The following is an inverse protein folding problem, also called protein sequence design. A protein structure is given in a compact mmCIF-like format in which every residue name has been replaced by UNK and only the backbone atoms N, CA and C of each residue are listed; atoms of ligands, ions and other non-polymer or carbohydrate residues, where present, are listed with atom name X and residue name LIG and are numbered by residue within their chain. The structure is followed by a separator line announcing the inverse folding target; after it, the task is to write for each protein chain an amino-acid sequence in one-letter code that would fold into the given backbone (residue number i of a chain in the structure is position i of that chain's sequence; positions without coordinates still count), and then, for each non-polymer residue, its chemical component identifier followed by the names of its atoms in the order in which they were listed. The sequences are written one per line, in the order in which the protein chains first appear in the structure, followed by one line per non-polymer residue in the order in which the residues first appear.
data_IF_446813347959
#
_entry.id   IF_446813347959
#
_cell.length_a   1.000
_cell.length_b   1.000
_cell.length_c   1.000
_cell.angle_alpha   90.00
_cell.angle_beta   90.00
_cell.angle_gamma   90.00
#
_symmetry.space_group_name_H-M   'P 1'
#
loop_
_entity.id
_entity.type
_entity.pdbx_description
1 polymer ?
#
# COMPACT_ATOMS: atom_id res chain seq x y z
N UNK A 1 57.75 16.18 47.41
CA UNK A 1 57.14 15.23 47.50
C UNK A 1 56.11 15.90 47.22
N UNK A 2 55.57 15.42 45.60
CA UNK A 2 54.39 16.17 45.08
C UNK A 2 53.11 15.41 45.69
N UNK A 3 52.24 16.16 46.20
CA UNK A 3 50.85 15.76 46.72
C UNK A 3 50.32 15.74 45.06
N UNK A 4 49.76 14.81 44.70
CA UNK A 4 49.04 14.56 43.32
C UNK A 4 47.52 14.83 44.06
N UNK A 5 46.92 15.86 44.09
CA UNK A 5 45.67 16.32 44.61
C UNK A 5 44.50 15.52 43.69
N UNK A 6 44.33 14.50 43.95
CA UNK A 6 43.45 13.57 43.23
C UNK A 6 41.97 14.37 42.73
N UNK A 7 41.63 14.61 41.86
CA UNK A 7 40.60 15.61 41.25
C UNK A 7 39.46 14.45 42.00
N UNK A 8 38.75 15.16 42.87
CA UNK A 8 37.49 14.72 43.38
C UNK A 8 36.77 13.81 42.27
N UNK A 9 36.87 12.43 42.49
CA UNK A 9 36.10 11.58 41.29
C UNK A 9 34.55 12.29 41.54
N UNK A 10 33.96 12.48 40.12
CA UNK A 10 32.87 12.93 40.06
C UNK A 10 31.74 11.90 39.69
N UNK A 11 31.30 11.20 40.58
CA UNK A 11 30.20 10.28 40.75
C UNK A 11 28.69 10.40 39.60
N UNK A 12 28.54 9.35 39.21
CA UNK A 12 27.35 9.76 38.24
C UNK A 12 26.37 10.27 38.99
N UNK A 13 25.45 11.37 38.89
CA UNK A 13 24.33 11.90 39.85
C UNK A 13 22.87 11.75 39.25
N UNK A 14 22.41 12.03 40.36
CA UNK A 14 20.62 12.10 40.32
C UNK A 14 20.88 13.11 39.23
N UNK A 15 19.58 13.04 38.27
CA UNK A 15 19.75 14.21 37.09
C UNK A 15 18.64 15.27 37.91
N UNK A 16 17.87 14.59 38.77
CA UNK A 16 16.75 15.47 39.38
C UNK A 16 17.71 16.22 40.77
N UNK A 17 18.28 15.23 41.96
CA UNK A 17 18.40 15.75 42.45
C UNK A 17 19.85 16.20 42.84
N UNK A 18 20.74 15.77 41.73
CA UNK A 18 22.32 15.94 41.67
C UNK A 18 23.14 15.43 42.73
N UNK A 19 22.25 14.51 43.70
CA UNK A 19 22.95 13.51 44.68
C UNK A 19 23.90 12.46 43.80
N UNK A 20 25.06 12.15 44.09
CA UNK A 20 25.82 10.96 43.72
C UNK A 20 25.48 9.95 43.74
N UNK A 21 25.35 9.10 43.01
CA UNK A 21 25.20 7.62 42.96
C UNK A 21 26.03 6.84 44.12
N UNK A 22 25.38 5.86 45.19
CA UNK A 22 26.23 4.88 45.38
C UNK A 22 25.71 3.66 45.01
N UNK A 23 26.92 2.59 44.76
CA UNK A 23 26.20 1.01 44.42
C UNK A 23 25.78 0.49 45.99
N UNK A 24 25.46 0.76 46.30
CA UNK A 24 24.87 0.28 48.03
C UNK A 24 23.91 1.16 48.50
N UNK A 25 24.08 2.90 48.80
CA UNK A 25 22.99 3.07 49.45
C UNK A 25 22.38 3.98 48.53
N UNK A 26 22.70 4.31 47.21
CA UNK A 26 21.86 5.00 46.43
C UNK A 26 21.92 4.52 45.38
N UNK A 27 21.39 3.31 44.55
CA UNK A 27 21.69 2.81 43.45
C UNK A 27 20.76 3.87 42.51
N UNK A 28 21.52 3.90 41.29
CA UNK A 28 20.72 4.46 40.11
C UNK A 28 19.39 4.06 39.50
N UNK A 29 18.42 4.53 39.43
CA UNK A 29 17.21 3.66 38.64
C UNK A 29 16.99 4.21 37.32
N UNK A 30 17.10 3.79 36.01
CA UNK A 30 17.62 4.07 34.33
C UNK A 30 15.90 3.92 34.57
N UNK A 31 15.17 4.88 33.79
CA UNK A 31 14.32 5.47 33.05
C UNK A 31 14.53 4.58 31.85
N UNK A 32 13.42 3.91 30.84
CA UNK A 32 13.79 3.19 29.93
C UNK A 32 13.79 4.01 28.82
N UNK A 33 14.00 5.87 29.00
CA UNK A 33 14.95 6.28 28.03
C UNK A 33 16.14 6.89 28.30
N UNK A 34 17.03 6.07 29.02
CA UNK A 34 18.22 6.18 29.27
C UNK A 34 18.68 7.01 30.83
N UNK A 35 17.28 8.19 30.89
CA UNK A 35 18.38 9.16 31.89
C UNK A 35 18.07 8.32 33.53
N UNK A 36 19.01 8.62 34.41
CA UNK A 36 19.65 8.01 35.30
C UNK A 36 18.67 8.73 37.06
N UNK A 37 18.29 8.67 37.87
CA UNK A 37 17.41 9.22 38.75
C UNK A 37 17.93 8.09 39.91
N UNK A 38 18.07 8.92 41.25
CA UNK A 38 18.09 8.10 42.58
C UNK A 38 16.55 7.52 43.17
N UNK A 39 16.54 6.62 43.99
CA UNK A 39 15.39 5.99 44.11
C UNK A 39 14.14 6.57 44.91
N UNK A 40 14.61 7.91 45.39
CA UNK A 40 13.85 8.76 46.30
C UNK A 40 12.98 9.90 44.95
N UNK A 41 14.05 10.33 44.19
CA UNK A 41 12.86 11.20 42.67
C UNK A 41 12.29 10.50 41.98
N UNK A 42 12.93 9.02 42.05
CA UNK A 42 12.24 7.88 41.10
C UNK A 42 10.48 8.01 41.60
N UNK A 43 10.38 7.25 43.06
CA UNK A 43 9.60 7.20 43.33
C UNK A 43 8.36 8.62 43.61
N UNK A 44 8.90 9.79 43.34
CA UNK A 44 8.30 11.12 43.19
C UNK A 44 7.88 11.59 41.94
N UNK A 45 8.56 10.97 40.98
CA UNK A 45 8.40 10.85 39.59
C UNK A 45 6.95 10.10 39.42
N UNK A 46 6.83 9.39 40.18
CA UNK A 46 6.23 8.28 40.05
C UNK A 46 4.24 8.50 40.59
N UNK A 47 4.83 8.76 42.38
CA UNK A 47 3.87 9.47 42.89
C UNK A 47 3.17 10.32 42.29
N UNK A 48 3.99 11.45 41.91
CA UNK A 48 2.87 12.74 40.94
C UNK A 48 2.48 12.38 40.16
N UNK A 49 2.79 11.50 39.28
CA UNK A 49 2.32 10.92 38.02
C UNK A 49 3.40 11.51 36.80
N UNK A 50 4.94 11.91 36.96
CA UNK A 50 5.19 13.03 36.68
C UNK A 50 6.13 12.29 35.27
N UNK A 51 6.21 12.88 34.08
CA UNK A 51 7.41 12.61 33.26
C UNK A 51 8.97 12.56 33.35
N UNK A 52 9.95 12.12 32.30
CA UNK A 52 11.06 12.17 32.31
C UNK A 52 11.15 13.78 32.26
N UNK A 53 12.54 14.45 33.47
CA UNK A 53 12.62 15.89 32.93
C UNK A 53 13.17 16.39 32.09
N UNK A 54 14.19 15.56 31.29
CA UNK A 54 14.52 16.17 30.49
C UNK A 54 13.51 16.04 28.50
N UNK A 55 12.08 15.36 29.23
CA UNK A 55 10.58 15.51 28.41
C UNK A 55 11.13 14.34 26.98
N UNK A 56 12.28 13.65 27.14
CA UNK A 56 12.41 12.89 26.14
C UNK A 56 11.22 12.14 25.54
N UNK A 57 10.14 11.81 26.15
CA UNK A 57 9.34 10.99 25.54
C UNK A 57 7.60 11.81 25.38
N UNK A 58 7.95 13.24 25.31
CA UNK A 58 6.80 14.15 24.77
C UNK A 58 5.79 13.99 26.31
N UNK A 59 6.57 14.20 27.13
CA UNK A 59 5.70 14.42 28.92
C UNK A 59 4.90 13.08 28.62
N UNK A 60 5.23 11.84 28.50
CA UNK A 60 4.84 10.69 28.97
C UNK A 60 5.06 10.46 30.19
N UNK A 61 3.85 10.26 31.28
CA UNK A 61 4.24 9.48 32.51
C UNK A 61 5.16 8.38 32.87
N UNK A 62 5.53 8.27 33.82
CA UNK A 62 6.57 7.39 33.99
C UNK A 62 5.80 6.22 34.95
N UNK A 63 6.24 5.20 35.02
CA UNK A 63 5.01 3.97 35.74
C UNK A 63 6.59 3.17 36.17
N UNK A 64 5.85 2.27 37.03
CA UNK A 64 6.90 1.85 38.29
C UNK A 64 7.72 0.47 37.06
N UNK A 65 7.06 0.28 36.15
CA UNK A 65 7.79 -1.00 35.21
C UNK A 65 8.66 -0.55 34.43
N UNK A 66 8.88 0.79 34.09
CA UNK A 66 9.69 1.91 32.81
C UNK A 66 10.69 2.12 33.94
N UNK A 67 11.22 2.03 35.06
CA UNK A 67 12.04 1.86 35.98
C UNK A 67 13.22 0.79 36.00
N UNK A 68 14.71 0.00 36.32
CA UNK A 68 15.16 -0.68 36.10
C UNK A 68 16.51 -0.31 37.30
N UNK A 69 16.61 -0.87 37.78
CA UNK A 69 17.96 -0.68 38.98
C UNK A 69 19.01 -0.61 37.91
N UNK A 70 20.17 0.05 37.73
CA UNK A 70 21.24 0.34 36.89
C UNK A 70 22.75 0.09 38.44
N UNK A 71 22.97 -1.73 37.93
CA UNK A 71 24.13 -1.28 38.83
C UNK A 71 25.50 -1.04 38.14
N UNK A 72 26.11 -0.01 39.32
CA UNK A 72 27.11 0.61 38.94
C UNK A 72 28.21 -0.12 39.89
N UNK A 73 29.41 0.21 38.88
CA UNK A 73 30.33 -0.62 40.11
C UNK A 73 31.13 0.92 39.49
N UNK A 74 32.37 1.13 40.65
CA UNK A 74 33.56 2.29 40.64
C UNK A 74 34.57 1.64 40.84
N UNK A 75 35.15 1.25 39.43
CA UNK A 75 36.46 0.96 39.94
C UNK A 75 37.14 2.37 39.12
N UNK A 76 38.53 2.19 39.75
CA UNK A 76 39.42 3.35 39.44
C UNK A 76 40.20 2.62 38.23
N UNK A 77 39.82 3.84 37.22
CA UNK A 77 40.36 3.58 35.79
C UNK A 77 41.78 4.64 35.70
N UNK A 78 42.66 4.28 34.81
CA UNK A 78 43.92 5.20 34.09
C UNK A 78 43.44 5.76 32.97
N UNK A 79 44.23 7.23 32.99
CA UNK A 79 43.68 7.75 31.77
C UNK A 79 43.81 7.16 30.24
N UNK A 80 45.14 5.80 30.29
CA UNK A 80 45.16 5.80 28.83
C UNK A 80 44.21 4.46 28.59
N UNK A 81 43.50 3.65 29.57
CA UNK A 81 42.23 2.53 29.65
C UNK A 81 40.89 3.76 29.66
N UNK A 82 40.79 4.98 30.06
CA UNK A 82 39.89 5.94 29.33
C UNK A 82 39.81 6.24 27.99
N UNK A 83 40.60 6.85 27.67
CA UNK A 83 41.02 6.81 26.07
C UNK A 83 40.59 5.58 25.16
N UNK A 84 41.46 4.63 25.60
CA UNK A 84 40.98 3.50 24.90
C UNK A 84 39.38 2.65 24.73
N UNK A 85 38.81 2.95 25.89
CA UNK A 85 37.35 3.14 26.10
C UNK A 85 36.79 3.81 24.82
N UNK A 86 36.73 5.34 25.22
CA UNK A 86 36.61 5.73 24.37
C UNK A 86 36.78 5.97 22.85
N UNK A 87 37.60 5.84 22.61
CA UNK A 87 38.15 4.89 21.18
C UNK A 87 37.21 4.04 20.88
N UNK A 88 37.43 2.72 21.59
CA UNK A 88 36.29 1.72 21.08
C UNK A 88 34.99 2.20 20.72
N UNK A 89 34.35 3.01 21.85
CA UNK A 89 33.08 3.67 21.25
C UNK A 89 32.88 4.26 19.75
N UNK A 90 33.97 5.23 19.77
CA UNK A 90 33.74 6.19 18.81
C UNK A 90 33.82 5.55 17.25
N UNK A 91 34.71 4.20 17.19
CA UNK A 91 34.93 2.80 16.44
C UNK A 91 33.76 2.26 16.08
N UNK A 92 33.17 2.13 17.38
CA UNK A 92 31.64 1.46 17.21
C UNK A 92 30.57 2.58 16.61
N UNK A 93 30.59 3.47 16.83
CA UNK A 93 29.67 4.28 16.20
C UNK A 93 29.62 5.00 15.24
N UNK A 94 31.24 4.38 14.20
CA UNK A 94 31.50 5.09 12.68
C UNK A 94 31.05 3.75 12.04
N UNK A 95 31.51 2.56 12.57
CA UNK A 95 30.96 1.05 12.02
C UNK A 95 29.18 1.38 12.07
N UNK A 96 28.55 1.28 12.85
CA UNK A 96 27.16 1.54 12.89
C UNK A 96 27.15 2.63 11.92
N UNK A 97 27.45 3.61 11.78
CA UNK A 97 26.88 4.53 10.94
C UNK A 97 27.33 4.17 9.47
N UNK A 98 28.40 3.73 9.05
CA UNK A 98 28.51 2.98 7.76
C UNK A 98 27.63 1.48 7.39
N UNK A 99 27.33 1.13 8.74
CA UNK A 99 26.00 0.24 8.34
C UNK A 99 24.95 0.32 8.34
N UNK A 100 24.55 1.96 8.70
CA UNK A 100 23.17 2.46 8.54
C UNK A 100 23.13 2.82 7.07
N UNK A 101 24.23 3.50 6.70
CA UNK A 101 24.25 4.18 5.09
C UNK A 101 24.16 2.86 3.93
N UNK A 102 24.41 1.35 4.55
CA UNK A 102 24.67 1.03 3.76
C UNK A 102 23.06 0.46 3.48
N UNK A 103 22.52 0.29 4.34
CA UNK A 103 21.25 -0.08 4.94
C UNK A 103 20.18 0.39 4.22
N UNK A 104 20.07 2.04 4.75
CA UNK A 104 19.76 2.71 3.61
C UNK A 104 19.81 2.96 2.02
N UNK A 105 20.79 2.59 1.71
CA UNK A 105 20.98 2.52 0.21
C UNK A 105 20.90 1.37 -0.14
N UNK A 106 20.39 0.16 0.26
CA UNK A 106 19.71 -1.38 -0.06
C UNK A 106 18.31 -1.25 0.06
N UNK A 107 17.69 -0.24 1.18
CA UNK A 107 16.35 -0.19 0.91
C UNK A 107 15.78 0.93 -0.36
N UNK A 108 16.46 1.65 -0.13
CA UNK A 108 16.18 2.71 -1.03
C UNK A 108 15.95 1.91 -2.49
N UNK A 109 16.86 1.30 -2.66
CA UNK A 109 17.09 0.27 -4.11
C UNK A 109 15.66 -0.88 -4.28
N UNK A 110 15.09 -1.48 -3.17
CA UNK A 110 14.27 -2.42 -3.43
C UNK A 110 13.11 -1.75 -3.40
N UNK A 111 12.98 -0.68 -2.19
CA UNK A 111 11.60 0.78 -2.44
C UNK A 111 11.32 0.93 -4.44
N UNK A 112 12.77 1.29 -4.63
CA UNK A 112 12.47 1.74 -6.06
C UNK A 112 11.88 0.56 -7.37
N UNK A 113 12.44 -0.60 -6.96
CA UNK A 113 12.68 -2.14 -7.75
C UNK A 113 10.80 -2.30 -7.67
N UNK A 114 10.17 -2.52 -6.00
CA UNK A 114 8.88 -2.23 -5.62
C UNK A 114 8.04 -1.25 -6.34
N UNK A 115 8.61 0.00 -6.19
CA UNK A 115 7.68 0.94 -7.14
C UNK A 115 7.29 0.48 -8.69
N UNK A 116 8.51 0.75 -9.08
CA UNK A 116 8.63 -0.35 -10.74
C UNK A 116 7.62 -1.21 -10.57
N UNK A 117 7.76 -2.27 -10.29
CA UNK A 117 6.46 -3.54 -10.20
C UNK A 117 5.57 -2.74 -10.13
N UNK A 118 5.08 -2.48 -9.48
CA UNK A 118 3.78 -1.97 -8.75
C UNK A 118 3.15 -0.85 -10.20
N UNK A 119 3.70 -0.37 -10.49
CA UNK A 119 3.67 0.52 -11.69
C UNK A 119 3.56 0.05 -13.03
N UNK A 120 3.80 -1.13 -13.07
CA UNK A 120 3.53 -1.86 -14.27
C UNK A 120 2.67 -2.57 -14.12
N UNK A 121 2.06 -3.24 -12.95
CA UNK A 121 0.82 -4.25 -12.57
C UNK A 121 -0.22 -3.21 -12.63
N UNK A 122 0.00 -2.07 -12.30
CA UNK A 122 -0.93 -0.95 -12.51
C UNK A 122 -1.05 -0.64 -14.08
N UNK A 123 -0.39 -0.34 -14.91
CA UNK A 123 -0.30 -0.39 -16.47
C UNK A 123 -1.39 -1.58 -16.78
N UNK A 124 -1.15 -2.65 -16.37
CA UNK A 124 -1.53 -3.90 -16.84
C UNK A 124 -2.76 -4.05 -16.74
N UNK A 125 -3.39 -3.16 -15.36
CA UNK A 125 -4.67 -3.56 -15.38
C UNK A 125 -5.29 -2.80 -15.90
N UNK A 126 -4.95 -1.59 -15.89
CA UNK A 126 -5.84 -0.48 -16.76
C UNK A 126 -6.03 -0.93 -18.28
N UNK A 127 -4.92 -1.30 -18.59
CA UNK A 127 -5.19 -1.83 -20.41
C UNK A 127 -6.19 -3.27 -19.95
N UNK A 128 -6.37 -4.01 -19.23
CA UNK A 128 -6.93 -4.83 -19.49
C UNK A 128 -8.62 -5.09 -18.80
N UNK A 129 -8.97 -3.54 -17.88
CA UNK A 129 -10.02 -2.93 -18.00
C UNK A 129 -10.30 -2.21 -19.06
N UNK A 130 -9.54 -1.77 -19.80
CA UNK A 130 -10.01 -0.96 -21.20
C UNK A 130 -10.40 -1.96 -21.81
N UNK A 131 -10.00 -2.90 -22.10
CA UNK A 131 -10.87 -4.15 -22.96
C UNK A 131 -11.69 -5.09 -22.86
N UNK A 132 -11.91 -4.84 -21.15
CA UNK A 132 -12.82 -5.90 -20.70
C UNK A 132 -14.23 -4.62 -20.72
N UNK A 133 -13.98 -3.38 -20.59
CA UNK A 133 -14.93 -2.48 -20.53
C UNK A 133 -15.57 -2.38 -22.29
N UNK A 134 -14.73 -2.92 -23.09
CA UNK A 134 -15.22 -2.50 -24.30
C UNK A 134 -16.11 -4.11 -25.00
N UNK A 135 -15.42 -4.72 -24.48
CA UNK A 135 -15.57 -6.21 -24.40
C UNK A 135 -17.50 -6.11 -24.05
N UNK A 136 -17.19 -5.61 -23.10
CA UNK A 136 -18.89 -5.63 -22.22
C UNK A 136 -19.74 -4.90 -23.07
N UNK A 137 -19.34 -4.07 -23.59
CA UNK A 137 -20.14 -2.99 -24.77
C UNK A 137 -21.15 -3.45 -25.89
N UNK A 138 -19.73 -4.29 -26.35
CA UNK A 138 -19.88 -5.14 -27.60
C UNK A 138 -20.95 -6.17 -27.51
N UNK A 139 -20.91 -6.80 -25.99
CA UNK A 139 -21.76 -8.02 -25.74
C UNK A 139 -23.44 -7.66 -25.36
N UNK A 140 -23.17 -6.63 -25.29
CA UNK A 140 -24.76 -5.71 -24.35
C UNK A 140 -25.37 -5.30 -26.09
N UNK A 141 -24.35 -4.56 -27.22
CA UNK A 141 -24.74 -3.86 -28.54
C UNK A 141 -26.14 -5.35 -29.01
N UNK A 142 -24.87 -6.89 -29.20
CA UNK A 142 -25.43 -7.77 -29.87
C UNK A 142 -26.70 -8.15 -28.59
N UNK A 143 -26.60 -8.05 -27.53
CA UNK A 143 -27.91 -8.95 -26.76
C UNK A 143 -29.05 -7.63 -27.03
N UNK A 144 -29.19 -6.28 -27.25
CA UNK A 144 -30.01 -5.97 -27.61
C UNK A 144 -30.19 -5.60 -28.86
N UNK A 145 -29.36 -5.91 -29.87
CA UNK A 145 -30.06 -6.90 -31.38
C UNK A 145 -30.73 -8.25 -31.75
N UNK A 146 -29.91 -9.10 -30.76
CA UNK A 146 -31.01 -10.23 -30.24
C UNK A 146 -32.45 -10.33 -30.19
N UNK A 147 -32.69 -8.80 -29.10
CA UNK A 147 -33.93 -9.00 -28.14
C UNK A 147 -34.88 -8.41 -29.48
N UNK A 148 -34.04 -7.24 -30.76
CA UNK A 148 -35.14 -6.68 -31.62
C UNK A 148 -35.45 -7.51 -32.70
N UNK A 149 -34.51 -8.38 -33.00
CA UNK A 149 -34.45 -9.72 -33.76
C UNK A 149 -35.49 -10.67 -33.54
N UNK A 150 -35.88 -11.02 -31.82
CA UNK A 150 -36.45 -11.67 -31.58
C UNK A 150 -37.89 -11.17 -31.65
N UNK A 151 -38.61 -9.83 -31.27
CA UNK A 151 -39.15 -9.37 -31.24
C UNK A 151 -39.84 -9.31 -32.93
N UNK A 152 -39.32 -9.15 -33.41
CA UNK A 152 -39.88 -9.18 -35.36
C UNK A 152 -40.44 -10.07 -35.94
N UNK A 153 -39.45 -11.54 -35.05
CA UNK A 153 -39.74 -12.84 -35.41
C UNK A 153 -40.96 -13.31 -35.06
N UNK A 154 -41.26 -13.36 -33.56
CA UNK A 154 -42.72 -12.83 -32.89
C UNK A 154 -43.50 -12.09 -33.82
N UNK A 155 -43.57 -10.90 -34.20
CA UNK A 155 -44.37 -10.04 -34.83
C UNK A 155 -44.57 -10.26 -36.18
N UNK A 156 -43.71 -11.15 -37.31
CA UNK A 156 -43.76 -12.19 -38.07
C UNK A 156 -44.67 -13.51 -37.66
N UNK A 157 -44.61 -13.85 -36.69
CA UNK A 157 -45.05 -15.50 -36.33
C UNK A 157 -46.92 -15.13 -36.38
N UNK A 158 -47.12 -14.00 -35.67
CA UNK A 158 -48.37 -13.48 -35.84
C UNK A 158 -49.04 -12.68 -36.77
N UNK A 159 -48.12 -12.12 -37.61
CA UNK A 159 -49.02 -11.97 -39.02
C UNK A 159 -49.10 -13.28 -40.20
N UNK A 160 -48.40 -14.49 -39.81
CA UNK A 160 -47.95 -15.42 -40.57
C UNK A 160 -49.20 -16.17 -39.86
N UNK A 161 -49.97 -16.27 -38.69
CA UNK A 161 -50.91 -16.99 -38.14
C UNK A 161 -52.23 -16.69 -38.69
N UNK A 162 -52.19 -15.04 -38.61
CA UNK A 162 -53.10 -14.50 -39.30
C UNK A 162 -53.85 -15.03 -40.85
N UNK A 163 -52.61 -14.91 -41.75
CA UNK A 163 -53.10 -15.61 -42.74
C UNK A 163 -53.07 -16.72 -42.91
N UNK A 164 -52.61 -17.12 -42.64
CA UNK A 164 -52.98 -18.86 -42.41
C UNK A 164 -54.56 -18.59 -41.64
N UNK A 165 -55.21 -18.37 -40.88
CA UNK A 165 -56.45 -17.96 -40.65
C UNK A 165 -57.09 -17.66 -41.71
N UNK A 166 -56.57 -16.78 -42.54
CA UNK A 166 -57.50 -15.65 -43.42
C UNK A 166 -57.72 -16.52 -44.75
N UNK A 167 -56.49 -18.02 -44.81
CA UNK A 167 -56.46 -18.22 -46.05
C UNK A 167 -57.34 -19.77 -45.61
N UNK A 168 -57.75 -20.14 -44.22
CA UNK A 168 -58.13 -20.97 -44.17
C UNK A 168 -59.76 -20.59 -44.40
N UNK A 169 -60.16 -19.59 -43.97
CA UNK A 169 -61.29 -18.77 -43.94
C UNK A 169 -62.11 -18.72 -45.33
N UNK A 170 -60.99 -18.62 -46.32
CA UNK A 170 -61.39 -18.17 -47.88
C UNK A 170 -61.20 -19.40 -48.37
N UNK A 171 -60.86 -20.69 -47.90
CA UNK A 171 -61.12 -21.90 -48.66
C UNK A 171 -62.18 -22.31 -48.00
N UNK A 172 -62.89 -22.10 -46.98
CA UNK A 172 -64.13 -22.39 -46.61
C UNK A 172 -64.69 -21.55 -47.41
N UNK A 173 -64.72 -21.18 -47.77
CA UNK A 173 -66.15 -19.41 -48.13
C UNK A 173 -66.10 -20.30 -49.53
N UNK A 174 -64.66 -20.61 -50.53
CA UNK A 174 -64.78 -21.73 -51.67
C UNK A 174 -65.77 -22.93 -51.72
N UNK A 175 -65.15 -23.22 -51.07
CA UNK A 175 -65.83 -25.14 -50.48
C UNK A 175 -67.45 -24.69 -50.82
N UNK A 176 -68.19 -24.31 -49.60
CA UNK A 176 -69.39 -23.57 -49.63
C UNK A 176 -69.80 -22.57 -50.92
N UNK A 177 -68.96 -21.85 -51.52
CA UNK A 177 -69.83 -22.30 -53.05
C UNK A 177 -69.49 -22.97 -54.05
N UNK A 178 -68.65 -23.68 -54.04
CA UNK A 178 -68.95 -25.50 -54.73
C UNK A 178 -69.86 -26.19 -54.13
N UNK A 179 -70.83 -25.90 -53.38
CA UNK A 179 -71.89 -26.62 -52.72
C UNK A 179 -70.84 -28.58 -52.30
N UNK A 180 -70.08 -28.36 -52.06
CA UNK A 180 -69.03 -28.91 -50.46
C UNK A 180 -69.86 -28.85 -49.42
N UNK A 181 -70.42 -29.47 -48.59
CA UNK A 181 -70.64 -29.60 -47.29
C UNK A 181 -69.25 -29.31 -46.47
N UNK A 182 -68.95 -28.21 -45.87
CA UNK A 182 -67.53 -28.83 -45.19
C UNK A 182 -67.25 -29.70 -43.71
N UNK A 183 -66.37 -30.76 -43.61
CA UNK A 183 -66.38 -31.60 -42.69
C UNK A 183 -66.19 -31.02 -41.36
N UNK A 184 -66.57 -31.94 -40.42
CA UNK A 184 -66.65 -31.29 -38.90
C UNK A 184 -64.88 -31.01 -38.07
N UNK A 185 -64.92 -29.60 -37.64
CA UNK A 185 -63.34 -29.40 -37.29
C UNK A 185 -62.45 -30.50 -36.65
N UNK A 186 -61.72 -30.33 -36.78
CA UNK A 186 -61.19 -31.45 -35.88
C UNK A 186 -60.01 -29.92 -34.74
N UNK A 187 -60.76 -29.82 -33.59
CA UNK A 187 -60.42 -28.72 -32.72
C UNK A 187 -58.48 -29.07 -32.62
N UNK A 188 -58.19 -28.08 -33.63
CA UNK A 188 -56.72 -28.01 -33.38
C UNK A 188 -56.17 -27.02 -32.27
N UNK A 189 -55.85 -27.70 -30.85
CA UNK A 189 -55.77 -27.38 -29.80
C UNK A 189 -55.21 -25.96 -30.00
N UNK A 190 -55.81 -25.11 -29.69
CA UNK A 190 -55.08 -23.54 -28.75
C UNK A 190 -53.88 -23.47 -27.89
N UNK A 191 -52.83 -23.35 -28.67
CA UNK A 191 -51.62 -23.57 -27.77
C UNK A 191 -51.54 -22.06 -27.79
N UNK A 192 -51.75 -21.80 -26.35
CA UNK A 192 -51.63 -20.52 -26.16
C UNK A 192 -50.14 -20.25 -25.94
N UNK A 193 -49.61 -19.74 -26.44
CA UNK A 193 -48.70 -18.72 -25.86
C UNK A 193 -48.02 -18.12 -25.09
N UNK A 194 -48.71 -18.59 -23.62
CA UNK A 194 -48.80 -17.98 -22.54
C UNK A 194 -47.80 -16.83 -22.74
N UNK A 195 -47.78 -15.27 -22.92
CA UNK A 195 -47.05 -14.69 -22.23
C UNK A 195 -45.69 -14.37 -21.48
N UNK A 196 -44.70 -14.84 -21.33
CA UNK A 196 -43.39 -14.96 -20.23
C UNK A 196 -43.37 -13.73 -19.62
N UNK A 197 -43.98 -12.86 -19.70
CA UNK A 197 -43.84 -11.25 -19.14
C UNK A 197 -43.49 -11.71 -17.47
N UNK A 198 -43.32 -12.79 -16.89
CA UNK A 198 -43.29 -13.16 -15.80
C UNK A 198 -41.84 -13.43 -14.95
N UNK A 199 -41.39 -13.84 -16.79
CA UNK A 199 -39.71 -14.33 -15.68
C UNK A 199 -38.77 -13.39 -16.47
N UNK A 200 -38.71 -12.49 -16.42
CA UNK A 200 -37.27 -12.02 -16.37
C UNK A 200 -36.53 -11.67 -15.16
N UNK A 201 -36.54 -12.99 -14.24
CA UNK A 201 -35.75 -13.03 -13.33
C UNK A 201 -34.42 -12.54 -13.63
N UNK A 202 -34.23 -11.66 -14.82
CA UNK A 202 -33.03 -10.81 -14.93
C UNK A 202 -33.61 -9.83 -13.73
N UNK A 203 -32.58 -9.82 -12.34
CA UNK A 203 -32.79 -8.48 -11.71
C UNK A 203 -31.99 -7.58 -12.73
N UNK A 204 -32.36 -6.82 -13.03
CA UNK A 204 -31.43 -5.48 -12.72
C UNK A 204 -31.16 -4.99 -12.15
N UNK A 205 -29.69 -5.56 -11.35
CA UNK A 205 -28.98 -4.69 -10.41
C UNK A 205 -28.79 -3.42 -11.25
N UNK A 206 -29.65 -2.81 -10.77
CA UNK A 206 -29.42 -1.27 -10.55
C UNK A 206 -28.48 -0.75 -9.75
N UNK A 207 -27.38 -1.07 -10.65
CA UNK A 207 -25.92 -0.59 -9.88
C UNK A 207 -26.25 0.87 -9.62
N UNK A 208 -26.83 1.44 -9.04
CA UNK A 208 -27.15 3.03 -9.12
C UNK A 208 -26.22 3.57 -8.00
N UNK A 209 -25.88 2.20 -7.42
CA UNK A 209 -24.67 2.16 -5.64
C UNK A 209 -23.16 1.64 -6.35
N UNK A 210 -23.08 1.83 -7.31
CA UNK A 210 -21.72 1.74 -7.95
C UNK A 210 -21.13 2.81 -8.58
N UNK A 211 -22.33 3.31 -9.33
CA UNK A 211 -21.82 4.67 -10.57
C UNK A 211 -21.96 5.74 -9.53
N UNK A 212 -22.33 6.28 -8.15
CA UNK A 212 -22.35 7.05 -6.92
C UNK A 212 -21.23 6.56 -6.72
N UNK A 213 -20.42 5.43 -5.70
CA UNK A 213 -19.44 5.45 -5.24
C UNK A 213 -18.27 5.90 -5.82
N UNK A 214 -18.29 5.53 -7.56
CA UNK A 214 -17.08 5.85 -8.37
C UNK A 214 -17.18 7.07 -8.65
N UNK A 215 -18.09 8.04 -8.19
CA UNK A 215 -18.38 9.37 -8.65
C UNK A 215 -17.74 10.61 -7.34
N UNK A 216 -18.24 9.72 -5.77
CA UNK A 216 -17.37 10.29 -4.78
C UNK A 216 -15.82 9.31 -4.18
N UNK A 217 -15.90 8.52 -4.83
CA UNK A 217 -14.23 8.05 -5.16
C UNK A 217 -13.22 9.17 -5.61
N UNK A 218 -13.88 9.59 -6.98
CA UNK A 218 -12.86 10.21 -8.03
C UNK A 218 -12.96 11.75 -7.16
N UNK A 219 -13.73 12.42 -6.30
CA UNK A 219 -13.85 13.29 -5.53
C UNK A 219 -13.03 13.76 -4.58
N UNK A 220 -13.03 12.58 -3.76
CA UNK A 220 -12.19 12.05 -2.26
C UNK A 220 -11.04 12.43 -3.09
N UNK A 221 -10.37 11.95 -3.95
CA UNK A 221 -8.64 11.85 -4.25
C UNK A 221 -8.21 13.14 -4.68
N UNK A 222 -9.18 13.98 -4.90
CA UNK A 222 -8.74 15.95 -5.21
C UNK A 222 -8.84 16.11 -4.32
N UNK A 223 -9.47 16.28 -3.32
CA UNK A 223 -9.45 16.51 -1.61
C UNK A 223 -7.89 15.99 -0.54
N UNK A 224 -7.65 14.84 -1.24
CA UNK A 224 -6.27 14.58 -0.62
C UNK A 224 -5.13 14.88 -1.43
N UNK A 225 -4.83 14.85 -2.79
CA UNK A 225 -3.70 15.67 -3.38
C UNK A 225 -3.93 17.55 -2.95
N UNK A 226 -4.71 18.55 -2.60
CA UNK A 226 -4.25 19.43 -1.85
C UNK A 226 -4.05 19.64 -0.57
N UNK A 227 -3.62 18.41 0.41
CA UNK A 227 -3.39 18.70 1.88
C UNK A 227 -1.82 17.81 1.61
N UNK A 228 -1.81 17.35 0.23
CA UNK A 228 0.33 16.48 0.28
C UNK A 228 0.99 17.85 -0.39
N UNK A 229 0.57 19.27 -0.08
CA UNK A 229 1.87 20.21 -0.60
C UNK A 229 2.99 19.45 0.59
N UNK A 230 4.13 19.25 -0.21
CA UNK A 230 5.70 19.07 0.49
C UNK A 230 5.58 20.43 1.70
N UNK A 231 6.03 20.38 2.74
CA UNK A 231 6.50 21.24 3.48
C UNK A 231 7.85 22.21 2.86
N UNK A 232 7.61 23.18 2.16
CA UNK A 232 8.84 23.61 1.84
C UNK A 232 9.55 24.19 3.00
N UNK A 233 10.39 23.18 2.52
CA UNK A 233 12.12 23.39 3.48
C UNK A 233 12.54 24.62 3.99
N UNK A 234 12.81 25.34 4.90
CA UNK A 234 12.84 26.75 5.56
C UNK A 234 14.54 26.16 4.53
N UNK A 235 14.40 27.75 3.71
CA UNK A 235 15.86 27.89 3.46
C UNK A 235 16.27 28.54 4.87
N UNK A 236 17.13 27.71 5.33
CA UNK A 236 18.30 28.14 5.83
C UNK A 236 19.23 29.06 5.40
N UNK A 237 19.37 30.40 5.32
CA UNK A 237 20.18 31.54 4.41
C UNK A 237 21.47 30.91 5.03
N UNK A 238 22.42 30.54 4.39
CA UNK A 238 23.64 30.59 4.38
C UNK A 238 24.40 31.84 3.28
N UNK A 239 24.63 32.98 3.40
CA UNK A 239 25.55 33.34 2.62
C UNK A 239 26.85 33.36 3.14
N UNK A 240 27.65 33.55 2.33
CA UNK A 240 29.01 33.57 2.66
C UNK A 240 30.13 32.70 3.32
N UNK A 241 30.83 31.75 2.41
CA UNK A 241 31.85 32.11 1.52
C UNK A 241 32.36 31.80 0.65
N UNK A 242 33.25 32.50 -0.36
CA UNK A 242 33.98 32.69 -1.67
C UNK A 242 35.12 31.70 -1.62
N UNK A 243 35.68 31.08 -2.39
CA UNK A 243 36.92 30.85 -3.10
C UNK A 243 37.09 29.42 -4.09
N UNK A 244 36.87 29.21 -5.16
CA UNK A 244 38.04 29.04 -6.21
C UNK A 244 38.87 27.73 -6.10
N UNK A 245 39.05 27.17 -6.81
CA UNK A 245 39.41 27.25 -8.22
C UNK A 245 39.31 26.06 -8.99
N UNK A 246 39.13 26.16 -10.64
CA UNK A 246 40.06 25.33 -11.49
C UNK A 246 40.26 23.44 -11.62
N UNK A 247 39.25 22.91 -12.20
CA UNK A 247 40.09 22.11 -12.91
C UNK A 247 39.00 20.80 -13.80
N UNK A 248 38.74 21.71 -14.78
CA UNK A 248 38.09 20.05 -16.07
C UNK A 248 39.90 20.27 -16.83
N UNK A 249 39.85 19.18 -17.58
CA UNK A 249 39.11 17.89 -18.13
C UNK A 249 40.20 16.54 -18.13
N UNK A 250 39.65 15.52 -18.30
CA UNK A 250 40.11 14.31 -19.47
C UNK A 250 39.25 13.36 -19.58
N UNK A 251 38.88 13.40 -21.12
CA UNK A 251 38.61 12.60 -21.64
C UNK A 251 39.44 11.32 -22.14
N UNK A 252 38.36 9.79 -21.34
CA UNK A 252 39.26 8.71 -22.19
C UNK A 252 37.72 8.19 -22.89
N UNK A 253 37.84 7.80 -24.26
CA UNK A 253 36.89 6.57 -24.36
C UNK A 253 37.82 5.60 -24.52
N UNK A 254 36.92 4.37 -24.03
CA UNK A 254 37.15 2.87 -24.86
C UNK A 254 36.57 2.27 -24.39
N UNK A 255 35.52 1.38 -26.02
CA UNK A 255 35.27 0.07 -25.99
C UNK A 255 33.93 -0.89 -25.55
N UNK A 256 33.66 -1.22 -26.22
CA UNK A 256 32.31 -2.31 -26.93
C UNK A 256 32.36 -3.56 -26.37
N UNK A 257 32.30 -4.28 -26.28
CA UNK A 257 32.33 -5.81 -26.40
C UNK A 257 30.87 -6.22 -25.83
N UNK A 258 29.93 -6.52 -26.98
CA UNK A 258 28.64 -7.78 -26.93
C UNK A 258 29.28 -8.56 -26.72
N UNK A 259 28.42 -9.55 -25.65
CA UNK A 259 28.83 -10.92 -25.38
C UNK A 259 27.64 -11.63 -25.55
N UNK A 260 26.99 -12.15 -26.84
CA UNK A 260 26.17 -12.89 -27.16
C UNK A 260 26.57 -13.98 -26.10
N UNK A 261 25.33 -15.32 -25.64
CA UNK A 261 25.45 -16.78 -25.13
C UNK A 261 25.07 -17.48 -26.08
N UNK A 262 25.97 -18.31 -27.18
CA UNK A 262 26.06 -19.72 -27.68
C UNK A 262 24.51 -20.93 -26.80
N UNK A 263 24.41 -21.18 -27.69
CA UNK A 263 23.11 -21.82 -27.04
C UNK A 263 24.06 -23.72 -26.58
N UNK A 264 23.80 -24.06 -25.86
CA UNK A 264 24.14 -25.50 -25.13
C UNK A 264 23.22 -26.62 -25.50
N UNK A 265 23.16 -27.57 -26.78
CA UNK A 265 22.36 -28.22 -27.12
C UNK A 265 22.72 -30.05 -25.88
N UNK A 266 21.59 -30.59 -25.57
CA UNK A 266 21.37 -31.65 -25.64
C UNK A 266 22.55 -32.99 -25.53
N UNK A 267 22.28 -33.84 -24.43
CA UNK A 267 22.99 -35.14 -24.70
C UNK A 267 21.99 -35.78 -23.04
N UNK A 268 20.74 -36.41 -23.87
CA UNK A 268 21.20 -38.07 -23.90
C UNK A 268 21.38 -38.27 -22.37
N UNK A 269 20.84 -39.48 -21.86
CA UNK A 269 20.23 -40.33 -20.89
C UNK A 269 19.98 -41.74 -21.24
N UNK A 270 20.49 -42.94 -21.19
CA UNK A 270 20.56 -43.93 -21.89
C UNK A 270 19.22 -44.79 -21.60
N UNK A 271 18.91 -45.87 -22.38
CA UNK A 271 18.16 -47.05 -22.16
C UNK A 271 19.44 -48.10 -22.40
#
# INVERSE_FOLDING_TARGET
MSSVLHAPIALPACFICKDGFHPIDLPAKRIICGHCVCPVCADQLILRRGSCPSKCRGNVRIRRRELRTLHISITTTTEDEDEEAALSVILSLLQNRAHLRDLEASKSDQLAHLSKLVSNQLSTIDRYASFYRRAAATRQEAALELSHANRDLRTALVQERNLVADLKAAERKLLIARGETPGPEEEEESITLADPEENSGLGLLQDDGYRKRSREALNDDDELAENARPAQRARVSRDDDELAENSQPTQRARVSRRVAPRPLHRSRNAQ
#
